data_IF_760597215391
#
_entry.id   IF_760597215391
#
_cell.length_a   1.000
_cell.length_b   1.000
_cell.length_c   1.000
_cell.angle_alpha   90.00
_cell.angle_beta   90.00
_cell.angle_gamma   90.00
#
_symmetry.space_group_name_H-M   'P 1'
#
loop_
_entity.id
_entity.type
_entity.pdbx_description
1 polymer ?
#
# COMPACT_ATOMS: atom_id res chain seq x y z
N UNK A 1 -22.68 -0.23 9.36
CA UNK A 1 -22.44 1.17 8.24
C UNK A 1 -21.46 0.28 7.63
N UNK A 2 -21.56 0.58 6.55
CA UNK A 2 -20.70 0.41 5.02
C UNK A 2 -19.23 0.58 5.59
N UNK A 3 -18.36 0.04 5.64
CA UNK A 3 -16.78 0.37 5.90
C UNK A 3 -16.28 0.89 4.88
N UNK A 4 -15.83 2.57 4.23
CA UNK A 4 -15.31 2.56 2.90
C UNK A 4 -14.05 1.91 2.61
N UNK A 5 -13.93 1.81 1.77
CA UNK A 5 -13.21 0.53 1.11
C UNK A 5 -12.45 1.48 -0.17
N UNK A 6 -10.93 1.66 -0.52
CA UNK A 6 -9.70 2.36 -0.94
C UNK A 6 -9.51 1.13 -2.00
N UNK A 7 -8.94 1.49 -3.52
CA UNK A 7 -8.04 0.68 -4.09
C UNK A 7 -7.33 1.99 -4.62
N UNK A 8 -6.02 1.82 -4.28
CA UNK A 8 -4.95 2.50 -5.03
C UNK A 8 -3.78 1.90 -6.14
N UNK A 9 -4.44 2.15 -7.50
CA UNK A 9 -3.66 1.53 -8.54
C UNK A 9 -2.35 2.24 -9.06
N UNK A 10 -1.23 1.35 -8.51
CA UNK A 10 0.44 1.85 -8.14
C UNK A 10 1.28 2.29 -7.59
N UNK A 11 2.14 1.52 -7.08
CA UNK A 11 2.95 1.19 -6.07
C UNK A 11 3.88 2.50 -6.35
N UNK A 12 3.76 3.67 -7.02
CA UNK A 12 4.85 4.40 -7.40
C UNK A 12 5.15 4.85 -5.86
N UNK A 13 5.87 6.10 -5.78
CA UNK A 13 6.06 6.99 -4.64
C UNK A 13 4.78 7.58 -4.00
N UNK A 14 4.14 8.34 -4.98
CA UNK A 14 2.87 8.85 -4.81
C UNK A 14 1.82 7.97 -4.16
N UNK A 15 1.94 7.15 -5.01
CA UNK A 15 0.37 5.77 -4.94
C UNK A 15 0.64 5.60 -3.45
N UNK A 16 1.88 4.64 -2.94
CA UNK A 16 2.61 4.77 -2.17
C UNK A 16 1.91 5.79 -0.87
N UNK A 17 2.73 6.20 -0.79
CA UNK A 17 1.81 7.61 0.14
C UNK A 17 0.33 8.18 0.10
N UNK A 18 -0.15 8.06 -0.65
CA UNK A 18 -1.80 7.73 -0.51
C UNK A 18 -2.16 7.21 0.27
N UNK A 19 -2.10 5.62 -0.21
CA UNK A 19 -1.95 4.41 0.42
C UNK A 19 -2.11 4.21 2.10
N UNK A 20 -0.83 4.94 1.80
CA UNK A 20 -0.48 5.00 3.75
C UNK A 20 -1.69 5.81 4.24
N UNK A 21 -1.68 7.08 3.92
CA UNK A 21 -2.39 8.59 4.62
C UNK A 21 -4.04 7.82 4.71
N UNK A 22 -4.49 7.42 3.90
CA UNK A 22 -5.52 6.82 3.75
C UNK A 22 -5.90 5.13 4.94
N UNK A 23 -4.98 4.46 5.06
CA UNK A 23 -4.71 3.49 5.94
C UNK A 23 -4.65 4.14 7.60
N UNK A 24 -3.70 5.18 7.57
CA UNK A 24 -3.82 5.42 8.44
C UNK A 24 -4.96 6.43 9.37
N UNK A 25 -6.02 6.77 8.51
CA UNK A 25 -6.71 7.25 8.86
C UNK A 25 -8.44 6.30 9.07
N UNK A 26 -7.59 5.33 9.22
CA UNK A 26 -8.71 3.78 10.01
C UNK A 26 -9.08 3.47 8.69
N UNK A 27 -9.06 3.69 7.02
CA UNK A 27 -9.99 3.27 5.92
C UNK A 27 -9.20 2.06 6.00
N UNK A 28 -10.39 1.27 5.26
CA UNK A 28 -9.88 -0.16 4.38
C UNK A 28 -9.17 -0.21 3.08
N UNK A 29 -7.88 -0.05 2.95
CA UNK A 29 -7.17 0.20 1.91
C UNK A 29 -6.12 -1.24 1.30
N UNK A 30 -6.46 -1.30 -0.28
CA UNK A 30 -5.61 -1.94 -0.80
C UNK A 30 -4.75 -1.02 -1.53
N UNK A 31 -3.45 -1.48 -1.61
CA UNK A 31 -2.09 -0.78 -2.80
C UNK A 31 -1.86 -2.24 -4.00
N UNK A 32 -2.09 -1.92 -4.73
CA UNK A 32 -1.50 -2.82 -5.89
C UNK A 32 -0.44 -1.56 -6.77
N UNK A 33 0.35 -3.29 -6.63
CA UNK A 33 1.61 -3.07 -7.41
C UNK A 33 1.49 -4.00 -8.40
N UNK A 34 2.12 -3.35 -9.46
CA UNK A 34 2.42 -4.42 -10.97
C UNK A 34 3.26 -5.67 -11.10
N UNK A 35 4.36 -5.14 -10.27
CA UNK A 35 5.45 -6.35 -9.70
C UNK A 35 5.21 -7.14 -9.28
N UNK A 36 4.70 -8.33 -9.22
CA UNK A 36 4.82 -9.47 -8.17
C UNK A 36 5.80 -9.45 -6.76
N UNK A 37 7.23 -9.30 -7.12
CA UNK A 37 8.04 -9.46 -5.88
C UNK A 37 8.14 -7.77 -5.37
N UNK A 38 7.93 -7.25 -6.22
CA UNK A 38 8.28 -5.70 -5.39
C UNK A 38 6.52 -5.61 -4.11
N UNK A 39 5.48 -6.33 -4.88
CA UNK A 39 4.36 -6.37 -3.80
C UNK A 39 4.43 -7.29 -2.71
N UNK A 40 5.23 -8.45 -2.82
CA UNK A 40 6.29 -9.32 -1.73
C UNK A 40 6.75 -8.99 -0.85
N UNK A 41 7.45 -8.33 -1.33
CA UNK A 41 8.52 -7.12 -0.69
C UNK A 41 8.08 -6.22 0.22
N UNK A 42 7.27 -5.50 -0.50
CA UNK A 42 6.31 -4.25 0.49
C UNK A 42 6.21 -4.92 1.64
N UNK A 43 4.88 -6.24 0.76
CA UNK A 43 4.15 -6.67 2.15
C UNK A 43 4.56 -7.11 3.59
N UNK A 44 5.76 -7.73 3.02
CA UNK A 44 6.87 -8.86 4.14
C UNK A 44 7.92 -7.30 4.82
N UNK A 45 7.86 -6.73 4.26
CA UNK A 45 9.28 -5.58 4.73
C UNK A 45 8.44 -4.76 5.52
N UNK A 46 6.81 -4.08 4.95
CA UNK A 46 6.27 -3.21 4.81
C UNK A 46 6.89 -1.95 4.80
N UNK A 47 8.12 -1.99 3.90
CA UNK A 47 7.86 -1.09 3.04
C UNK A 47 8.08 -0.49 1.78
N UNK A 48 8.16 0.26 0.89
CA UNK A 48 8.26 0.56 -0.59
C UNK A 48 9.84 1.10 -0.31
N UNK A 49 10.94 0.39 -0.35
CA UNK A 49 11.94 0.76 -0.03
C UNK A 49 13.16 1.24 -1.62
N UNK A 50 12.28 0.89 -2.78
CA UNK A 50 12.15 0.96 -4.12
C UNK A 50 11.99 3.15 -4.42
N UNK A 51 10.85 3.25 -4.48
CA UNK A 51 9.78 4.19 -4.29
C UNK A 51 9.47 5.22 -3.33
N UNK A 52 9.94 4.74 -1.80
CA UNK A 52 9.38 5.59 -0.96
C UNK A 52 10.66 4.98 0.43
N UNK A 53 11.98 5.01 0.30
CA UNK A 53 12.72 4.83 1.30
C UNK A 53 12.68 5.50 2.92
N UNK A 54 12.36 4.23 4.08
CA UNK A 54 12.82 4.57 4.78
C UNK A 54 10.86 5.38 5.36
N UNK A 55 10.48 4.84 4.92
CA UNK A 55 8.80 5.16 5.52
C UNK A 55 8.14 3.74 5.51
N UNK A 56 7.88 3.42 6.78
CA UNK A 56 6.76 2.12 7.14
C UNK A 56 5.40 2.11 6.84
N UNK A 57 5.04 1.22 6.63
CA UNK A 57 3.49 0.81 5.74
C UNK A 57 3.33 0.33 7.14
N UNK A 58 1.34 1.05 7.29
CA UNK A 58 0.53 0.50 8.95
C UNK A 58 0.33 -0.60 7.80
N UNK A 59 0.05 -2.06 8.82
CA UNK A 59 0.17 -3.10 9.32
C UNK A 59 -1.07 -3.31 8.26
N UNK A 60 -2.50 -2.54 8.64
CA UNK A 60 -3.52 -2.67 8.23
C UNK A 60 -3.83 -2.22 6.59
N UNK A 61 -2.55 -1.52 5.57
CA UNK A 61 -2.38 -1.51 4.33
C UNK A 61 -2.65 -2.82 3.73
N UNK A 62 -3.10 -3.36 2.98
CA UNK A 62 -3.19 -4.59 2.22
C UNK A 62 -2.82 -4.32 0.98
N UNK A 63 -1.75 -4.89 0.79
CA UNK A 63 -0.47 -4.87 -0.59
C UNK A 63 -0.86 -6.36 -1.50
N UNK A 64 -0.99 -6.04 -2.67
CA UNK A 64 -1.03 -7.43 -3.98
C UNK A 64 -0.69 -6.68 -5.04
N UNK A 65 -0.22 -8.11 -5.64
CA UNK A 65 0.30 -7.73 -7.23
C UNK A 65 -1.23 -8.02 -8.30
N UNK A 66 -2.11 -8.79 -7.73
CA UNK A 66 -3.72 -9.27 -8.45
C UNK A 66 -4.53 -8.01 -8.31
N UNK A 67 -4.63 -7.66 -9.15
CA UNK A 67 -5.92 -6.74 -9.92
C UNK A 67 -7.63 -7.70 -9.21
#
# INVERSE_FOLDING_TARGET
>A
MDMERFGVVGAGAWGTTLAKLLAEKGYAVILWAWERDLALTMAKERENSLYLPGVELPEALEITNSL
#
